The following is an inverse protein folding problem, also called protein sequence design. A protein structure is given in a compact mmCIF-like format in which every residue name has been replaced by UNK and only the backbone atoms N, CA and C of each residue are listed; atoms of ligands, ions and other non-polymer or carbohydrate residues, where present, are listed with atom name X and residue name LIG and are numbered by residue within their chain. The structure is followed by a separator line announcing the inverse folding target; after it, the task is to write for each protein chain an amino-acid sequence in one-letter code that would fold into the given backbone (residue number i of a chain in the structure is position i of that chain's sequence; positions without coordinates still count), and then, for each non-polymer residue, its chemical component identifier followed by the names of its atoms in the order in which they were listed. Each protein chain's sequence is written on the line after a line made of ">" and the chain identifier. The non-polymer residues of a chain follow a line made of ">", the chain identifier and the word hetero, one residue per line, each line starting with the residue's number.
data_IF_939238262793
#
_entry.id   IF_939238262793
#
_cell.length_a   1.000
_cell.length_b   1.000
_cell.length_c   1.000
_cell.angle_alpha   90.00
_cell.angle_beta   90.00
_cell.angle_gamma   90.00
#
_symmetry.space_group_name_H-M   'P 1'
#
loop_
_entity.id
_entity.type
_entity.pdbx_description
1 polymer ?
#
# COMPACT_ATOMS: atom_id res chain seq x y z
N UNK A 1 8.61 -1.23 17.47
CA UNK A 1 9.29 -1.59 16.63
C UNK A 1 10.63 -0.75 16.86
N UNK A 2 11.76 -1.25 15.76
CA UNK A 2 12.62 -0.29 16.22
C UNK A 2 12.90 0.47 14.89
N UNK A 3 12.70 1.84 15.49
CA UNK A 3 12.92 2.85 13.80
C UNK A 3 14.46 3.13 13.84
N UNK A 4 15.01 3.25 14.24
CA UNK A 4 16.22 3.38 13.54
C UNK A 4 17.38 2.80 12.98
N UNK A 5 17.97 2.41 12.28
CA UNK A 5 19.15 1.63 11.48
C UNK A 5 18.32 0.62 10.50
N UNK A 6 17.26 0.97 10.34
CA UNK A 6 16.07 0.41 8.95
C UNK A 6 16.02 1.34 7.80
N UNK A 7 15.66 0.92 6.86
CA UNK A 7 15.27 1.70 5.47
C UNK A 7 13.57 2.05 5.74
N UNK A 8 13.25 3.19 5.13
CA UNK A 8 12.28 3.85 5.24
C UNK A 8 10.78 3.42 4.89
N UNK A 9 11.47 2.68 4.11
CA UNK A 9 10.03 1.80 3.25
C UNK A 9 9.78 0.32 3.61
N UNK A 10 10.46 0.31 4.72
CA UNK A 10 10.23 -1.07 5.49
C UNK A 10 9.70 -0.61 6.77
N UNK A 11 9.90 0.54 7.26
CA UNK A 11 9.29 1.04 8.39
C UNK A 11 7.69 1.28 7.71
N UNK A 12 7.31 2.38 6.46
CA UNK A 12 6.25 2.65 5.94
C UNK A 12 5.76 1.35 5.80
N UNK A 13 5.88 0.07 5.15
CA UNK A 13 4.99 -0.90 4.70
C UNK A 13 4.50 -1.68 6.42
N UNK A 14 5.41 -1.74 7.34
CA UNK A 14 5.04 -2.38 8.87
C UNK A 14 4.23 -1.24 9.77
N UNK A 15 4.12 -0.25 9.18
CA UNK A 15 3.04 0.96 10.03
C UNK A 15 1.84 1.20 9.25
N UNK A 16 2.13 0.68 7.98
CA UNK A 16 0.86 0.41 6.95
C UNK A 16 0.10 -0.79 7.12
N UNK A 17 0.56 -2.28 7.62
CA UNK A 17 0.24 -3.03 7.89
C UNK A 17 -0.61 -3.16 8.77
N UNK A 18 0.22 -2.37 10.48
CA UNK A 18 -0.35 -2.23 11.37
C UNK A 18 -2.00 -1.17 11.46
N UNK A 19 -1.75 -0.46 10.53
CA UNK A 19 -2.78 0.73 10.35
C UNK A 19 -4.13 -0.29 10.00
N UNK A 20 -3.58 -1.10 8.39
CA UNK A 20 -4.61 -2.06 7.98
C UNK A 20 -5.47 -3.38 8.93
N UNK A 21 -4.70 -3.15 10.21
CA UNK A 21 -5.67 -3.85 10.89
C UNK A 21 -6.46 -3.56 11.84
N UNK A 22 -5.99 -1.94 11.88
CA UNK A 22 -7.31 -1.03 12.64
C UNK A 22 -8.32 -0.84 11.93
N UNK A 23 -7.66 -0.49 10.51
CA UNK A 23 -9.01 0.28 9.66
C UNK A 23 -9.36 -0.57 8.56
N UNK A 24 -10.30 -1.60 8.50
CA UNK A 24 -10.65 -2.13 7.17
C UNK A 24 -10.82 -2.37 6.06
N UNK A 25 -11.35 -0.86 5.64
CA UNK A 25 -11.09 0.04 4.42
C UNK A 25 -9.72 0.12 4.05
N UNK A 26 -8.72 0.44 4.81
CA UNK A 26 -7.48 0.58 4.24
C UNK A 26 -6.69 -0.10 3.18
N UNK A 27 -6.81 0.41 1.92
CA UNK A 27 -6.59 -0.12 0.33
C UNK A 27 -5.05 0.32 -0.08
N UNK A 28 -4.54 -0.07 -0.63
CA UNK A 28 -3.29 0.19 -1.37
C UNK A 28 -3.75 0.42 -2.18
N UNK A 29 -3.42 1.42 -3.59
CA UNK A 29 -3.08 1.38 -5.38
C UNK A 29 -1.39 1.54 -5.55
N UNK A 30 -1.14 0.78 -6.77
CA UNK A 30 0.55 0.69 -6.95
C UNK A 30 0.02 0.83 -8.42
N UNK A 31 1.45 1.12 -8.98
CA UNK A 31 1.75 1.21 -10.49
C UNK A 31 3.04 0.21 -10.83
N UNK A 32 3.31 -0.92 -10.68
CA UNK A 32 4.75 -1.70 -11.20
C UNK A 32 5.27 -1.35 -9.98
N UNK A 33 5.70 -0.75 -9.01
CA UNK A 33 6.62 -0.35 -8.05
C UNK A 33 6.86 -1.06 -6.84
N UNK A 34 6.03 -2.31 -6.61
CA UNK A 34 5.76 -2.86 -5.00
C UNK A 34 6.94 -3.50 -4.58
N UNK A 35 7.81 -4.08 -5.72
CA UNK A 35 9.04 -4.38 -4.98
C UNK A 35 10.08 -3.58 -4.33
N UNK A 36 10.34 -2.27 -5.24
CA UNK A 36 10.89 -1.26 -4.84
C UNK A 36 10.35 -0.45 -3.64
N UNK A 37 8.95 -0.21 -3.74
CA UNK A 37 8.41 0.62 -2.70
C UNK A 37 7.97 -0.58 -1.18
N UNK A 38 8.58 -1.97 -1.72
CA UNK A 38 8.25 -3.09 -0.51
C UNK A 38 7.00 -3.55 -0.23
N UNK A 39 5.99 -2.64 -0.67
CA UNK A 39 4.64 -3.12 -0.32
C UNK A 39 3.94 -4.33 -0.74
N UNK A 40 4.95 -5.06 -1.44
CA UNK A 40 5.01 -6.87 -1.76
C UNK A 40 4.63 -7.13 0.17
N UNK A 41 5.16 -6.86 0.87
CA UNK A 41 4.48 -7.52 2.37
C UNK A 41 3.29 -6.85 2.43
N UNK A 42 2.84 -6.02 1.90
CA UNK A 42 1.64 -5.44 2.31
C UNK A 42 0.50 -6.38 1.66
N UNK A 43 0.20 -6.58 0.53
CA UNK A 43 -0.36 -7.27 -0.72
C UNK A 43 0.07 -9.00 0.04
N UNK A 44 0.98 -9.72 0.61
CA UNK A 44 1.34 -10.93 1.09
C UNK A 44 0.08 -11.14 2.24
N UNK A 45 0.01 -9.56 3.27
CA UNK A 45 -0.96 -10.37 4.55
C UNK A 45 -2.14 -10.17 4.00
N UNK A 46 -2.34 -8.44 3.09
CA UNK A 46 -3.83 -8.47 2.59
C UNK A 46 -3.85 -8.44 1.27
N UNK A 47 -3.79 -9.07 0.55
CA UNK A 47 -4.04 -9.46 -1.34
C UNK A 47 -5.23 -8.60 -1.68
N UNK A 48 -6.66 -8.93 -1.31
CA UNK A 48 -7.73 -8.42 -1.68
C UNK A 48 -8.13 -6.87 -1.10
N UNK A 49 -6.55 -6.54 -0.75
CA UNK A 49 -6.80 -5.00 -0.45
C UNK A 49 -5.29 -4.25 -1.44
N UNK A 50 -4.72 -4.83 -1.99
CA UNK A 50 -3.44 -4.52 -3.21
C UNK A 50 -4.57 -4.56 -4.15
N UNK A 51 -4.26 -3.34 -4.92
CA UNK A 51 -4.49 -2.87 -6.79
C UNK A 51 -3.16 -2.45 -7.04
N UNK A 52 -2.64 -3.24 -7.78
CA UNK A 52 -1.51 -2.91 -8.27
C UNK A 52 -2.12 -2.64 -10.08
N UNK A 53 -2.13 -1.26 -10.78
CA UNK A 53 -2.41 -1.21 -11.83
C UNK A 53 -1.53 -1.00 -13.37
N UNK A 54 -0.46 -1.61 -12.86
CA UNK A 54 0.70 -1.60 -13.57
C UNK A 54 1.39 -0.32 -13.85
N UNK A 55 2.06 -0.24 -15.41
CA UNK A 55 2.75 0.88 -15.49
C UNK A 55 1.28 2.12 -16.02
N UNK A 56 0.94 2.57 -15.19
CA UNK A 56 -0.10 3.61 -15.10
C UNK A 56 -0.25 4.45 -14.16
N UNK A 57 0.47 5.37 -13.56
CA UNK A 57 0.31 6.23 -12.82
C UNK A 57 -0.76 6.85 -12.45
N UNK A 58 -1.24 8.22 -13.98
CA UNK A 58 -2.15 8.33 -13.91
C UNK A 58 -3.91 7.53 -13.60
N UNK A 59 -3.84 6.45 -14.02
CA UNK A 59 -4.87 5.75 -13.52
C UNK A 59 -4.82 4.82 -11.90
N UNK A 60 -3.99 5.04 -11.53
CA UNK A 60 -3.75 4.53 -9.94
C UNK A 60 -4.21 5.64 -9.17
N UNK A 61 -3.99 6.87 -9.29
CA UNK A 61 -4.58 8.17 -8.71
C UNK A 61 -5.93 8.60 -8.95
N UNK A 62 -6.50 8.38 -10.13
CA UNK A 62 -7.74 8.15 -10.40
C UNK A 62 -8.77 7.21 -9.95
N UNK A 63 -8.18 5.73 -10.06
CA UNK A 63 -8.88 4.68 -9.32
C UNK A 63 -8.62 4.92 -7.37
N UNK A 64 -7.56 5.67 -6.88
CA UNK A 64 -7.47 6.06 -5.67
C UNK A 64 -8.33 6.85 -5.18
N UNK A 65 -8.56 7.77 -6.29
CA UNK A 65 -9.78 9.45 -6.44
C UNK A 65 -11.64 8.61 -6.09
N UNK A 66 -11.39 7.95 -6.54
CA UNK A 66 -12.86 6.58 -6.73
C UNK A 66 -12.99 6.23 -5.68
N UNK A 67 -11.97 5.09 -5.18
CA UNK A 67 -12.14 4.56 -3.81
C UNK A 67 -12.10 5.55 -3.05
N UNK A 68 -11.34 6.65 -2.44
CA UNK A 68 -11.59 7.20 -1.28
C UNK A 68 -13.38 8.32 -1.03
N UNK A 69 -13.78 8.19 -2.27
CA UNK A 69 -15.27 8.88 -2.59
C UNK A 69 -16.13 7.86 -1.96
N UNK A 70 -15.73 6.80 -2.54
CA UNK A 70 -16.33 4.90 -1.88
C UNK A 70 -16.52 4.57 -0.19
N UNK A 71 -15.37 5.16 0.40
CA UNK A 71 -15.98 4.78 1.96
C UNK A 71 -14.50 3.97 2.26
#
# INVERSE_FOLDING_TARGET
>A
MKLHDRQLRDIYVDLLIEAAKKHPNLVIVEADLMKAAKTTGFAEVFPERTINVGVAEANMIGVAAGLSNMG
#
